data_IF_397935567623
#
_entry.id   IF_397935567623
#
_cell.length_a   1.000
_cell.length_b   1.000
_cell.length_c   1.000
_cell.angle_alpha   90.00
_cell.angle_beta   90.00
_cell.angle_gamma   90.00
#
_symmetry.space_group_name_H-M   'P 1'
#
loop_
_entity.id
_entity.type
_entity.pdbx_description
1 polymer ?
#
# COMPACT_ATOMS: atom_id res chain seq x y z
N UNK A 1 -11.13 12.87 0.16
CA UNK A 1 -10.89 12.22 -0.91
C UNK A 1 -12.24 10.58 -1.00
N UNK A 2 -12.86 10.52 -2.16
CA UNK A 2 -13.34 9.41 -2.23
C UNK A 2 -12.70 7.97 -3.37
N UNK A 3 -11.90 7.12 -2.28
CA UNK A 3 -11.16 6.33 -3.32
C UNK A 3 -11.43 4.77 -3.34
N UNK A 4 -12.93 4.62 -2.89
CA UNK A 4 -13.34 3.03 -2.77
C UNK A 4 -13.39 2.49 -3.87
N UNK A 5 -13.91 2.78 -4.49
CA UNK A 5 -13.62 2.52 -6.30
C UNK A 5 -11.61 1.95 -6.75
N UNK A 6 -10.65 2.63 -6.19
CA UNK A 6 -9.40 2.22 -6.47
C UNK A 6 -9.28 1.36 -5.78
N UNK A 7 -9.85 1.20 -4.29
CA UNK A 7 -9.47 -0.21 -3.73
C UNK A 7 -10.05 -1.58 -4.06
N UNK A 8 -11.86 -1.23 -4.60
CA UNK A 8 -12.03 -2.31 -5.02
C UNK A 8 -11.68 -3.07 -6.65
N UNK A 9 -10.93 -2.32 -7.27
CA UNK A 9 -10.27 -2.57 -8.44
C UNK A 9 -8.75 -2.32 -8.64
N UNK A 10 -8.11 -2.52 -6.77
CA UNK A 10 -6.69 -2.24 -6.74
C UNK A 10 -5.75 -3.96 -6.89
N UNK A 11 -4.50 -3.70 -7.10
CA UNK A 11 -3.61 -4.44 -7.52
C UNK A 11 -2.49 -4.90 -7.01
N UNK A 12 -1.54 -5.59 -6.61
CA UNK A 12 -0.28 -5.37 -5.93
C UNK A 12 0.53 -6.42 -6.72
N UNK A 13 1.55 -6.40 -6.86
CA UNK A 13 3.04 -7.40 -7.20
C UNK A 13 2.75 -8.13 -5.98
N UNK A 14 2.78 -9.87 -6.35
CA UNK A 14 2.88 -10.90 -5.45
C UNK A 14 3.90 -11.92 -5.85
N UNK A 15 5.15 -12.20 -5.41
CA UNK A 15 6.12 -13.22 -6.13
C UNK A 15 5.29 -14.81 -6.15
N UNK A 16 5.99 -15.39 -7.69
CA UNK A 16 5.02 -16.31 -8.21
C UNK A 16 5.81 -17.85 -7.56
N UNK A 17 7.26 -17.87 -7.17
CA UNK A 17 7.82 -18.45 -6.80
C UNK A 17 8.85 -18.50 -4.98
N UNK A 18 8.61 -18.80 -4.32
CA UNK A 18 9.17 -18.25 -2.53
C UNK A 18 10.61 -18.46 -2.94
N UNK A 19 11.66 -19.13 -4.00
CA UNK A 19 12.85 -19.21 -4.02
C UNK A 19 13.23 -18.22 -4.99
N UNK A 20 12.54 -17.32 -5.84
CA UNK A 20 13.17 -16.24 -6.92
C UNK A 20 11.82 -15.30 -6.01
N UNK A 21 12.24 -14.13 -5.30
CA UNK A 21 11.88 -13.59 -4.92
C UNK A 21 11.14 -12.11 -6.07
N UNK A 22 12.07 -12.04 -6.78
CA UNK A 22 12.31 -11.16 -8.21
C UNK A 22 11.32 -11.00 -9.00
N UNK A 23 10.87 -12.82 -9.37
CA UNK A 23 9.78 -12.54 -10.21
C UNK A 23 8.50 -12.48 -9.49
N UNK A 24 7.72 -11.40 -9.86
CA UNK A 24 6.76 -10.51 -9.81
C UNK A 24 5.53 -10.75 -10.68
N UNK A 25 4.64 -11.19 -10.30
CA UNK A 25 3.26 -10.89 -10.81
C UNK A 25 2.43 -10.15 -10.17
N UNK A 26 1.45 -9.43 -10.92
CA UNK A 26 -0.16 -8.80 -10.88
C UNK A 26 -0.69 -9.43 -10.33
N UNK A 27 -1.33 -9.39 -8.81
CA UNK A 27 -2.44 -10.41 -8.38
C UNK A 27 -3.74 -9.66 -8.88
N UNK A 28 -4.77 -10.46 -8.86
CA UNK A 28 -6.11 -10.35 -8.48
C UNK A 28 -6.47 -9.42 -7.91
N UNK A 29 -7.54 -8.30 -8.99
CA UNK A 29 -7.95 -7.10 -7.99
C UNK A 29 -8.99 -7.72 -7.00
N UNK A 30 -8.86 -6.65 -5.82
CA UNK A 30 -9.37 -6.87 -4.55
C UNK A 30 -10.47 -7.14 -4.09
N UNK A 31 -11.20 -7.07 -4.87
CA UNK A 31 -12.87 -7.62 -4.93
C UNK A 31 -12.71 -9.37 -5.38
N UNK A 32 -11.85 -9.72 -5.76
CA UNK A 32 -11.76 -10.98 -6.11
C UNK A 32 -10.85 -12.19 -5.73
N UNK A 33 -9.82 -11.13 -4.63
CA UNK A 33 -8.77 -12.21 -4.03
C UNK A 33 -9.80 -12.63 -2.65
N UNK A 34 -8.94 -14.05 -2.25
CA UNK A 34 -9.98 -14.57 -0.77
C UNK A 34 -8.37 -14.42 0.17
N UNK A 35 -6.93 -14.50 -0.58
CA UNK A 35 -6.27 -15.03 0.82
C UNK A 35 -5.82 -13.67 1.47
N UNK A 36 -5.63 -13.77 2.86
CA UNK A 36 -6.12 -12.76 3.49
C UNK A 36 -4.79 -11.74 3.33
N UNK A 37 -3.42 -12.12 3.48
CA UNK A 37 -2.17 -12.01 2.83
C UNK A 37 -2.15 -11.14 1.69
N UNK A 38 -2.64 -11.23 0.83
CA UNK A 38 -2.66 -10.55 -0.35
C UNK A 38 -3.81 -9.46 -0.21
N UNK A 39 -4.80 -9.83 0.52
CA UNK A 39 -5.82 -8.20 0.24
C UNK A 39 -5.05 -7.34 1.76
N UNK A 40 -4.31 -7.73 2.36
CA UNK A 40 -3.36 -6.73 3.43
C UNK A 40 -2.69 -6.00 2.32
N UNK A 41 -1.82 -6.71 1.68
CA UNK A 41 -1.14 -6.17 0.89
C UNK A 41 -1.76 -5.34 -0.41
N UNK A 42 -2.33 -5.63 -0.73
CA UNK A 42 -3.17 -4.46 -2.05
C UNK A 42 -3.90 -3.40 -1.32
N UNK A 43 -4.28 -3.65 0.06
CA UNK A 43 -4.97 -2.63 0.53
C UNK A 43 -3.90 -1.33 0.88
N UNK A 44 -2.58 -2.09 1.55
CA UNK A 44 -1.52 -1.67 2.11
C UNK A 44 -0.88 -0.35 0.75
N UNK A 45 -0.80 -0.77 -0.10
CA UNK A 45 -0.30 -0.47 -1.49
C UNK A 45 -1.53 0.44 -2.34
N UNK A 46 -2.35 0.53 -1.73
CA UNK A 46 -3.49 1.31 -2.74
C UNK A 46 -3.48 2.38 -1.92
N UNK A 47 -3.60 2.51 -0.49
CA UNK A 47 -3.63 3.37 0.46
C UNK A 47 -2.52 4.14 0.41
N UNK A 48 -1.18 4.00 0.33
CA UNK A 48 -0.36 4.40 -0.01
C UNK A 48 -0.07 5.45 -0.96
N UNK A 49 -0.32 4.26 -2.28
CA UNK A 49 -0.56 5.50 -3.51
C UNK A 49 -1.62 6.74 -3.51
N UNK A 50 -2.77 6.46 -2.80
CA UNK A 50 -4.12 7.31 -2.99
C UNK A 50 -3.00 8.23 -1.43
N UNK A 51 -2.39 8.07 -0.47
CA UNK A 51 -1.70 9.23 0.03
C UNK A 51 -0.87 10.01 -0.76
N UNK A 52 0.15 9.62 -0.97
CA UNK A 52 0.64 10.23 -1.90
C UNK A 52 0.40 11.34 -3.01
N UNK A 53 -0.57 10.57 -3.82
CA UNK A 53 -1.22 11.64 -4.82
C UNK A 53 -1.59 12.96 -4.09
N UNK A 54 -2.64 12.62 -3.06
CA UNK A 54 -3.12 13.84 -2.13
C UNK A 54 -2.15 14.88 -1.26
N UNK A 55 -0.83 14.22 -1.34
CA UNK A 55 0.61 15.52 -0.67
C UNK A 55 0.65 16.08 -1.64
N UNK A 56 1.11 14.82 -2.71
CA UNK A 56 1.68 16.01 -4.00
C UNK A 56 0.49 16.92 -4.62
N UNK A 57 -0.59 16.68 -4.54
CA UNK A 57 -1.72 17.48 -4.84
C UNK A 57 -1.69 18.58 -4.40
N UNK A 58 -1.26 18.84 -2.56
CA UNK A 58 -1.59 19.65 -1.86
C UNK A 58 -0.08 21.16 -2.12
N UNK A 59 0.80 20.47 -3.17
CA UNK A 59 2.41 21.15 -3.04
C UNK A 59 2.94 21.96 -2.18
N UNK A 60 2.88 20.56 -0.97
CA UNK A 60 3.79 21.62 0.44
C UNK A 60 4.99 21.05 0.12
N UNK A 61 5.93 21.74 0.33
CA UNK A 61 7.64 21.83 1.11
C UNK A 61 7.55 20.67 2.00
N UNK A 62 8.01 19.53 1.31
CA UNK A 62 8.37 17.71 2.53
C UNK A 62 9.25 18.44 3.62
N UNK A 63 10.43 19.74 3.38
CA UNK A 63 11.93 20.00 4.33
C UNK A 63 10.52 20.74 5.53
N UNK A 64 8.94 21.27 5.48
CA UNK A 64 8.98 22.48 5.96
C UNK A 64 7.52 21.53 6.83
N UNK A 65 6.78 20.48 6.48
CA UNK A 65 5.86 19.95 7.35
C UNK A 65 6.39 18.45 7.73
N UNK A 66 5.14 17.86 8.77
CA UNK A 66 5.87 16.81 9.34
C UNK A 66 4.32 15.65 8.80
N UNK A 67 4.78 14.56 8.74
CA UNK A 67 3.85 13.70 9.05
C UNK A 67 3.22 13.06 10.42
N UNK A 68 2.14 13.33 10.74
CA UNK A 68 1.75 13.16 11.97
C UNK A 68 0.87 11.45 12.17
N UNK A 69 1.32 10.48 12.89
CA UNK A 69 0.90 9.08 13.02
C UNK A 69 0.42 9.05 14.42
N UNK A 70 -0.69 8.71 14.43
CA UNK A 70 -1.50 8.42 16.04
C UNK A 70 -0.96 6.90 16.34
N UNK A 71 0.04 6.29 15.93
CA UNK A 71 0.59 5.12 16.76
C UNK A 71 1.34 5.33 18.16
N UNK A 72 0.53 4.50 19.34
CA UNK A 72 1.18 4.49 20.79
C UNK A 72 2.85 3.74 20.34
N UNK A 73 2.87 3.02 19.77
CA UNK A 73 4.21 1.88 20.16
C UNK A 73 4.73 2.02 18.28
N UNK A 74 5.41 3.55 18.57
CA UNK A 74 6.16 3.69 16.66
C UNK A 74 7.20 2.90 16.80
N UNK A 75 7.40 1.52 15.44
CA UNK A 75 8.12 0.83 15.08
C UNK A 75 9.04 1.33 14.22
N UNK A 76 10.22 1.41 14.43
CA UNK A 76 11.04 1.98 13.53
C UNK A 76 11.66 0.94 12.45
N UNK A 77 10.90 0.36 12.45
CA UNK A 77 11.31 -0.69 11.18
C UNK A 77 10.21 -1.91 10.96
N UNK A 78 9.10 -1.45 10.36
CA UNK A 78 8.22 -2.35 9.90
C UNK A 78 9.29 -4.15 9.44
N UNK A 79 8.79 -5.26 10.38
CA UNK A 79 9.19 -5.88 9.86
C UNK A 79 8.76 -7.01 8.17
N UNK A 80 8.57 -6.73 7.64
CA UNK A 80 8.72 -7.89 6.15
C UNK A 80 8.20 -8.87 6.81
N UNK A 81 7.19 -9.37 6.93
CA UNK A 81 6.94 -10.73 7.35
C UNK A 81 6.02 -11.47 6.26
#
# INVERSE_FOLDING_TARGET
VRASYLFYVGTTNIPIDPNNPQKLVPSKQLSFVTEPEEKRKIIGDIFMKVAENVIESMNLNPDEVLLGQGTLRPDLIESAS
#
